data_IF_502977663603
#
_entry.id   IF_502977663603
#
_cell.length_a   1.000
_cell.length_b   1.000
_cell.length_c   1.000
_cell.angle_alpha   90.00
_cell.angle_beta   90.00
_cell.angle_gamma   90.00
#
_symmetry.space_group_name_H-M   'P 1'
#
loop_
_entity.id
_entity.type
_entity.pdbx_description
1 polymer ?
#
# COMPACT_ATOMS: atom_id res chain seq x y z
N UNK A 1 -27.62 9.28 -20.12
CA UNK A 1 -26.42 9.72 -20.12
C UNK A 1 -25.57 9.49 -19.85
N UNK A 2 -24.87 8.34 -19.63
CA UNK A 2 -24.18 7.33 -19.26
C UNK A 2 -22.78 8.29 -19.51
N UNK A 3 -22.19 8.63 -18.07
CA UNK A 3 -21.21 9.74 -18.08
C UNK A 3 -19.89 9.07 -17.92
N UNK A 4 -19.19 9.63 -19.30
CA UNK A 4 -17.47 8.93 -19.97
C UNK A 4 -16.84 9.37 -19.15
N UNK A 5 -16.65 8.08 -18.54
CA UNK A 5 -15.14 8.51 -17.46
C UNK A 5 -13.98 8.16 -17.85
N UNK A 6 -13.79 9.60 -17.88
CA UNK A 6 -12.15 9.60 -18.45
C UNK A 6 -11.16 8.92 -17.57
N UNK A 7 -10.29 7.73 -18.71
CA UNK A 7 -9.25 7.52 -17.91
C UNK A 7 -8.32 8.28 -17.02
N UNK A 8 -8.01 7.90 -15.40
CA UNK A 8 -6.81 9.24 -14.90
C UNK A 8 -5.41 8.92 -15.89
N UNK A 9 -5.14 10.04 -16.23
CA UNK A 9 -3.72 10.53 -16.77
C UNK A 9 -2.70 10.84 -15.61
N UNK A 10 -1.40 10.02 -16.01
CA UNK A 10 -0.68 10.66 -14.70
C UNK A 10 -0.12 12.07 -15.00
N UNK A 11 0.15 13.09 -14.60
CA UNK A 11 0.43 14.01 -14.82
C UNK A 11 2.16 14.62 -15.19
N UNK A 12 2.46 13.76 -14.20
CA UNK A 12 4.13 13.58 -15.16
C UNK A 12 4.53 13.11 -16.40
N UNK A 13 4.56 11.71 -16.73
CA UNK A 13 5.25 11.05 -17.77
C UNK A 13 3.44 10.97 -18.98
N UNK A 14 2.36 11.28 -18.19
CA UNK A 14 1.19 11.16 -19.26
C UNK A 14 0.68 9.82 -19.63
N UNK A 15 1.12 8.94 -18.77
CA UNK A 15 0.25 7.73 -19.52
C UNK A 15 -0.82 7.81 -18.89
N UNK A 16 -1.87 6.87 -19.67
CA UNK A 16 -3.24 6.76 -19.13
C UNK A 16 -3.69 5.33 -18.59
N UNK A 17 -4.53 5.66 -17.49
CA UNK A 17 -5.27 4.31 -17.37
C UNK A 17 -4.88 3.99 -15.91
N UNK A 18 -5.94 3.38 -15.04
CA UNK A 18 -6.14 3.49 -13.58
C UNK A 18 -5.10 1.92 -13.44
N UNK A 19 -4.69 1.29 -14.31
CA UNK A 19 -3.64 0.10 -13.92
C UNK A 19 -2.38 0.65 -14.12
N UNK A 20 -1.58 2.05 -14.47
CA UNK A 20 -0.42 2.28 -13.78
C UNK A 20 -0.29 3.31 -12.63
N UNK A 21 -1.42 3.30 -11.74
CA UNK A 21 -1.60 3.93 -10.26
C UNK A 21 -1.59 2.55 -9.14
N UNK A 22 -0.89 2.68 -9.11
CA UNK A 22 -0.52 1.44 -7.56
C UNK A 22 -0.07 1.78 -6.23
N UNK A 23 -0.52 1.22 -5.33
CA UNK A 23 -0.11 1.15 -4.33
C UNK A 23 1.25 0.15 -3.57
N UNK A 24 2.09 0.99 -3.18
CA UNK A 24 2.90 -0.06 -2.95
C UNK A 24 3.27 -0.23 -0.83
N UNK A 25 3.60 -1.13 -0.50
CA UNK A 25 3.74 -1.10 0.88
C UNK A 25 4.53 -0.78 1.81
N UNK A 26 5.15 0.18 2.64
CA UNK A 26 5.51 0.50 3.46
C UNK A 26 6.49 -0.60 4.13
N UNK A 27 7.90 -0.25 3.92
CA UNK A 27 8.64 -1.16 4.96
C UNK A 27 8.97 -1.14 6.26
N UNK A 28 8.31 -0.44 6.47
CA UNK A 28 8.29 -0.46 8.43
C UNK A 28 6.76 -0.79 8.16
N UNK A 29 6.89 -1.82 9.71
CA UNK A 29 5.94 -3.04 9.96
C UNK A 29 5.70 -2.93 11.37
N UNK A 30 4.77 -3.34 11.74
CA UNK A 30 4.56 -3.66 13.21
C UNK A 30 5.48 -4.18 13.79
N UNK A 31 5.60 -4.56 15.17
CA UNK A 31 5.99 -6.32 15.26
C UNK A 31 5.18 -7.49 15.17
N UNK A 32 4.49 -7.16 14.46
CA UNK A 32 3.46 -8.72 14.49
C UNK A 32 4.13 -8.30 12.67
N UNK A 33 4.46 -7.99 11.49
CA UNK A 33 4.79 -7.48 10.29
C UNK A 33 3.34 -7.23 9.84
N UNK A 34 2.49 -6.01 10.31
CA UNK A 34 1.59 -5.67 9.59
C UNK A 34 2.12 -4.44 9.12
N UNK A 35 2.14 -3.62 7.57
CA UNK A 35 2.88 -2.24 7.29
C UNK A 35 2.53 -1.27 7.70
N UNK A 36 3.13 -0.06 8.02
CA UNK A 36 1.67 1.15 8.60
C UNK A 36 0.86 1.54 7.67
N UNK A 37 1.48 1.54 6.28
CA UNK A 37 1.05 2.97 5.52
C UNK A 37 1.32 2.29 4.00
N UNK A 38 0.36 2.55 3.23
CA UNK A 38 0.74 2.36 1.38
C UNK A 38 1.18 3.77 0.87
N UNK A 39 2.15 3.43 0.07
CA UNK A 39 2.30 5.06 -1.28
C UNK A 39 1.69 4.86 -2.49
N UNK A 40 0.83 5.22 -3.14
CA UNK A 40 0.35 5.15 -4.15
C UNK A 40 0.89 6.16 -5.35
N UNK A 41 1.46 5.17 -6.03
CA UNK A 41 2.28 6.04 -7.29
C UNK A 41 2.02 5.61 -8.42
N UNK A 42 2.32 6.04 -9.83
CA UNK A 42 2.60 5.92 -11.03
C UNK A 42 3.75 4.47 -10.96
N UNK A 43 3.21 3.71 -11.89
CA UNK A 43 4.21 2.65 -12.23
C UNK A 43 4.94 2.82 -13.32
N UNK A 44 4.76 3.92 -14.22
CA UNK A 44 5.83 3.97 -15.44
C UNK A 44 6.39 5.08 -15.18
N UNK A 45 6.41 6.12 -14.16
CA UNK A 45 7.64 6.80 -14.38
C UNK A 45 7.97 7.43 -12.21
N UNK A 46 6.95 6.78 -11.92
CA UNK A 46 7.24 6.48 -10.27
C UNK A 46 6.69 8.23 -9.37
N UNK A 47 5.97 8.87 -10.14
CA UNK A 47 5.20 10.80 -9.67
C UNK A 47 4.46 9.62 -8.20
N UNK A 48 4.76 10.57 -7.12
CA UNK A 48 3.68 9.70 -6.25
C UNK A 48 2.59 10.91 -5.81
N UNK A 49 1.18 10.01 -5.72
CA UNK A 49 0.20 10.66 -5.39
C UNK A 49 -0.19 10.92 -3.80
N UNK A 50 0.38 10.08 -3.17
CA UNK A 50 0.01 10.50 -1.40
C UNK A 50 0.28 9.11 -0.65
N UNK A 51 0.54 8.87 0.78
CA UNK A 51 1.08 8.18 1.38
C UNK A 51 -0.38 7.61 2.65
N UNK A 52 -0.98 6.68 2.31
CA UNK A 52 -2.31 6.16 3.45
C UNK A 52 -2.11 5.47 4.20
N UNK A 53 -2.37 5.43 4.99
CA UNK A 53 -2.36 4.90 6.69
C UNK A 53 -3.03 3.51 6.56
N UNK A 54 -2.62 2.44 6.83
CA UNK A 54 -3.61 0.98 6.99
C UNK A 54 -4.00 0.79 7.76
N UNK A 55 -5.90 1.43 7.84
CA UNK A 55 -6.21 1.28 9.56
C UNK A 55 -6.39 -0.68 9.21
N UNK A 56 -5.94 -1.13 10.23
CA UNK A 56 -5.82 -2.77 10.35
C UNK A 56 -6.62 -2.80 11.44
N UNK A 57 -7.92 -3.18 10.81
CA UNK A 57 -9.26 -3.57 11.53
C UNK A 57 -9.06 -5.28 12.62
N UNK A 58 -8.11 -6.08 12.41
CA UNK A 58 -7.41 -6.93 12.76
C UNK A 58 -6.44 -7.54 12.91
N UNK A 59 -5.64 -6.38 13.41
CA UNK A 59 -3.93 -6.78 14.20
C UNK A 59 -3.94 -8.00 14.25
N UNK A 60 -2.53 -8.22 13.42
CA UNK A 60 -2.04 -9.90 13.73
C UNK A 60 -1.60 -10.38 14.96
N UNK A 61 -2.19 -10.92 15.55
CA UNK A 61 -1.23 -11.35 16.79
C UNK A 61 -0.04 -11.49 17.07
N UNK A 62 0.79 -10.80 17.98
CA UNK A 62 2.40 -11.02 18.02
C UNK A 62 2.17 -12.98 18.97
N UNK A 63 2.22 -13.77 18.52
CA UNK A 63 2.36 -15.09 18.85
C UNK A 63 4.09 -15.21 19.43
N UNK A 64 4.03 -14.81 20.84
CA UNK A 64 5.37 -15.00 20.99
C UNK A 64 5.33 -16.25 21.76
N UNK A 65 6.81 -17.28 20.75
CA UNK A 65 6.62 -18.66 21.80
C UNK A 65 7.58 -18.35 22.76
N UNK A 66 6.89 -18.96 23.53
CA UNK A 66 7.60 -19.12 24.68
C UNK A 66 8.83 -20.31 24.87
N UNK A 67 9.74 -19.91 24.02
CA UNK A 67 10.98 -21.13 23.89
C UNK A 67 10.61 -22.04 25.20
N UNK A 68 10.26 -23.08 25.75
CA UNK A 68 10.12 -23.90 27.13
C UNK A 68 11.81 -24.06 26.75
N UNK A 69 13.06 -23.85 27.31
CA UNK A 69 14.27 -24.56 28.10
C UNK A 69 13.84 -25.56 29.11
N UNK A 70 14.04 -26.43 28.52
CA UNK A 70 13.61 -27.64 29.27
C UNK A 70 14.96 -28.02 29.96
N UNK A 71 14.71 -27.92 30.97
CA UNK A 71 16.15 -28.01 32.06
C UNK A 71 15.62 -29.91 32.43
#
# INVERSE_FOLDING_TARGET
MEKSHSAPKCPDCGVLGIQHIVSTPSEQQSSAGDTWFEVAHCNSCGHVYGAFAKVVNRPTPIVRTKSLAMY
#
